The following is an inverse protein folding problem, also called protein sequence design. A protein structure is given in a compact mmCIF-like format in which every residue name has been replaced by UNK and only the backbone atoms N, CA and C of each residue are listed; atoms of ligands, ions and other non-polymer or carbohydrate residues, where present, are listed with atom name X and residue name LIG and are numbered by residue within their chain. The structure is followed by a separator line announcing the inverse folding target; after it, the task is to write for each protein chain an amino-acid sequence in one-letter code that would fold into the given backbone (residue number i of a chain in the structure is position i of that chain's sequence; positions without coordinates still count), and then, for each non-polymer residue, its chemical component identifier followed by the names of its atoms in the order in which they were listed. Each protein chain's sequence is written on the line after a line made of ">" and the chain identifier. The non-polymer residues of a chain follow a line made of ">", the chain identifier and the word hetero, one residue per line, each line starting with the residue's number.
data_IF_579780529872
#
_entry.id   IF_579780529872
#
_cell.length_a   1.000
_cell.length_b   1.000
_cell.length_c   1.000
_cell.angle_alpha   90.00
_cell.angle_beta   90.00
_cell.angle_gamma   90.00
#
_symmetry.space_group_name_H-M   'P 1'
#
loop_
_entity.id
_entity.type
_entity.pdbx_description
1 polymer ?
#
# COMPACT_ATOMS: atom_id res chain seq x y z
N UNK A 1 0.99 10.23 -15.57
CA UNK A 1 0.09 8.74 -14.90
C UNK A 1 -0.31 9.50 -13.52
N UNK A 2 -1.20 10.54 -13.22
CA UNK A 2 -1.87 10.55 -11.83
C UNK A 2 -1.69 9.25 -10.92
N UNK A 3 -0.94 9.10 -10.27
CA UNK A 3 -1.15 8.48 -8.77
C UNK A 3 -2.99 8.77 -8.59
N UNK A 4 -3.75 7.52 -8.70
CA UNK A 4 -5.28 7.97 -8.68
C UNK A 4 -5.66 8.04 -7.21
N UNK A 5 -6.56 9.58 -7.02
CA UNK A 5 -6.93 9.38 -5.69
C UNK A 5 -7.74 8.34 -5.65
N UNK A 6 -7.28 7.29 -5.12
CA UNK A 6 -8.28 6.15 -4.56
C UNK A 6 -9.76 7.26 -3.89
N UNK A 7 -11.03 6.91 -4.65
CA UNK A 7 -12.45 7.88 -4.07
C UNK A 7 -12.43 7.36 -2.61
N UNK A 8 -12.85 7.84 -1.95
CA UNK A 8 -12.70 8.21 -0.79
C UNK A 8 -14.09 7.35 -0.12
N UNK A 9 -13.89 5.97 0.00
CA UNK A 9 -14.84 5.10 0.34
C UNK A 9 -14.81 4.24 1.68
N UNK A 10 -15.26 4.51 2.48
CA UNK A 10 -15.54 3.79 3.57
C UNK A 10 -14.99 2.65 4.08
N UNK A 11 -13.58 2.91 4.71
CA UNK A 11 -12.88 1.40 4.53
C UNK A 11 -11.74 1.41 3.35
N UNK A 12 -11.44 2.12 2.56
CA UNK A 12 -10.46 2.35 1.79
C UNK A 12 -9.71 3.41 2.25
N UNK A 13 -8.30 3.07 2.32
CA UNK A 13 -7.08 3.67 2.46
C UNK A 13 -6.01 3.61 1.35
N UNK A 14 -5.03 4.62 1.33
CA UNK A 14 -4.15 4.60 0.83
C UNK A 14 -2.86 4.96 1.30
N UNK A 15 -1.90 3.74 1.48
CA UNK A 15 -1.04 3.84 2.43
C UNK A 15 0.57 4.04 1.58
N UNK A 16 1.63 4.75 1.78
CA UNK A 16 2.85 5.29 1.18
C UNK A 16 3.79 4.37 2.10
N UNK A 17 4.59 3.14 1.16
CA UNK A 17 5.71 3.00 1.77
C UNK A 17 7.13 3.45 1.39
N UNK A 18 7.85 3.66 1.88
CA UNK A 18 9.23 3.87 1.60
C UNK A 18 10.43 3.40 2.27
N UNK A 19 11.38 2.90 1.53
CA UNK A 19 12.22 2.11 2.17
C UNK A 19 13.34 0.99 1.07
N UNK A 20 14.21 0.54 1.35
CA UNK A 20 15.06 0.04 0.43
C UNK A 20 14.12 -0.99 -0.23
N UNK A 21 14.38 -1.08 -1.53
CA UNK A 21 13.89 -2.15 -2.56
C UNK A 21 13.73 -3.47 -1.94
N UNK A 22 14.09 -4.07 -1.27
CA UNK A 22 13.85 -5.62 -0.74
C UNK A 22 12.90 -5.38 0.39
N UNK A 23 13.19 -4.35 1.41
CA UNK A 23 12.56 -4.25 2.38
C UNK A 23 10.83 -4.10 1.99
N UNK A 24 10.72 -3.47 0.85
CA UNK A 24 9.44 -3.03 0.23
C UNK A 24 8.74 -3.94 -0.44
N UNK A 25 9.55 -5.05 -1.26
CA UNK A 25 9.00 -6.32 -1.63
C UNK A 25 8.55 -7.00 -0.40
N UNK A 26 9.37 -7.48 0.61
CA UNK A 26 9.17 -8.51 1.67
C UNK A 26 7.53 -7.60 1.91
N UNK A 27 7.27 -6.31 2.47
CA UNK A 27 6.37 -5.59 2.94
C UNK A 27 4.78 -5.68 1.70
N UNK A 28 5.42 -5.92 0.63
CA UNK A 28 4.65 -5.77 -0.28
C UNK A 28 3.98 -7.41 -0.43
N UNK A 29 4.83 -8.31 -0.32
CA UNK A 29 4.57 -10.27 0.27
C UNK A 29 3.75 -10.48 1.67
N UNK A 30 3.94 -9.47 2.32
CA UNK A 30 2.97 -9.44 3.57
C UNK A 30 1.62 -9.52 3.18
N UNK A 31 1.37 -8.33 2.12
CA UNK A 31 0.06 -8.26 1.79
C UNK A 31 -0.60 -9.45 1.33
N UNK A 32 -0.06 -10.66 0.99
CA UNK A 32 -0.43 -11.69 0.29
C UNK A 32 -1.07 -13.39 1.42
N UNK A 33 -0.93 -12.62 2.78
CA UNK A 33 -1.04 -13.48 3.40
C UNK A 33 -2.53 -13.72 4.13
N UNK A 34 -3.75 -14.07 4.03
CA UNK A 34 -4.73 -14.24 3.98
C UNK A 34 -4.66 -13.52 5.97
N UNK A 35 -5.68 -12.74 5.90
CA UNK A 35 -5.95 -12.00 7.43
C UNK A 35 -6.61 -11.60 7.00
N UNK A 36 -7.82 -12.41 7.35
CA UNK A 36 -9.56 -12.01 7.04
C UNK A 36 -10.28 -10.64 7.21
N UNK A 37 -9.70 -9.73 7.43
CA UNK A 37 -10.46 -8.57 7.31
C UNK A 37 -9.37 -7.05 6.64
N UNK A 38 -8.37 -7.43 5.64
CA UNK A 38 -7.52 -6.89 5.01
C UNK A 38 -7.76 -7.52 3.84
N UNK A 39 -7.76 -6.42 2.41
CA UNK A 39 -7.87 -6.71 1.15
C UNK A 39 -6.63 -5.60 0.38
N UNK A 40 -5.30 -5.90 -0.53
CA UNK A 40 -5.14 -5.06 -0.87
C UNK A 40 -6.00 -5.07 -2.66
N UNK A 41 -6.51 -4.04 -2.46
CA UNK A 41 -7.09 -3.61 -4.01
C UNK A 41 -6.11 -3.37 -5.52
N UNK A 42 -5.14 -2.38 -5.20
CA UNK A 42 -3.68 -1.91 -5.85
C UNK A 42 -2.76 -1.93 -5.22
N UNK A 43 -1.49 -1.62 -5.77
CA UNK A 43 -0.05 -1.45 -5.88
C UNK A 43 0.32 -0.99 -6.99
N UNK A 44 0.97 -0.08 -6.42
CA UNK A 44 1.80 0.78 -7.43
C UNK A 44 2.72 0.15 -8.38
N UNK A 45 3.76 0.62 -9.43
CA UNK A 45 5.03 0.05 -9.33
C UNK A 45 6.30 1.16 -8.21
N UNK A 46 6.85 0.49 -7.74
CA UNK A 46 8.32 1.00 -7.36
C UNK A 46 8.72 2.70 -8.22
N UNK A 47 8.37 3.68 -7.14
CA UNK A 47 8.97 4.62 -7.67
C UNK A 47 10.28 5.44 -6.91
N UNK A 48 11.27 5.93 -7.13
CA UNK A 48 12.59 6.61 -6.74
C UNK A 48 11.95 7.32 -5.82
N UNK A 49 12.66 7.47 -4.80
CA UNK A 49 12.42 8.45 -3.92
C UNK A 49 13.39 10.03 -4.11
N UNK A 50 12.88 10.87 -4.26
CA UNK A 50 13.50 12.38 -4.58
C UNK A 50 14.32 12.85 -3.54
N UNK A 51 14.23 12.90 -2.53
CA UNK A 51 15.15 12.69 -0.98
C UNK A 51 15.78 12.56 -0.47
N UNK A 52 15.72 10.74 -0.22
CA UNK A 52 16.41 9.80 0.23
C UNK A 52 16.82 9.15 -0.38
N UNK A 53 17.31 8.15 -0.38
CA UNK A 53 17.51 6.71 -1.23
C UNK A 53 16.50 5.59 -0.68
N UNK A 54 16.07 4.58 -1.88
CA UNK A 54 15.62 3.87 -1.93
C UNK A 54 14.04 3.99 -2.84
N UNK A 55 12.95 3.38 -2.51
CA UNK A 55 11.91 3.60 -3.50
C UNK A 55 10.62 3.82 -2.90
N UNK A 56 9.73 4.51 -2.94
CA UNK A 56 8.68 4.21 -2.46
C UNK A 56 7.02 4.18 -3.60
N UNK A 57 6.11 2.69 -2.83
CA UNK A 57 5.35 2.21 -3.17
C UNK A 57 4.07 3.15 -2.39
N UNK A 58 3.04 3.13 -3.54
CA UNK A 58 1.13 3.49 -2.94
C UNK A 58 0.84 1.93 -2.92
N UNK A 59 -0.36 1.36 -1.74
CA UNK A 59 -0.87 0.65 -1.64
C UNK A 59 -2.05 0.90 -1.54
N UNK A 60 -3.31 0.67 -1.65
CA UNK A 60 -4.76 0.74 -2.12
C UNK A 60 -5.18 0.03 -1.24
N UNK A 61 -5.99 -0.02 0.39
CA UNK A 61 -6.24 -1.08 1.41
C UNK A 61 -7.74 -0.76 1.41
N UNK A 62 -8.38 -2.43 1.52
CA UNK A 62 -9.80 -2.21 1.66
C UNK A 62 -9.34 -2.96 3.58
N UNK A 63 -9.95 -2.36 4.49
CA UNK A 63 -10.19 -2.15 6.03
C UNK A 63 -11.42 -2.38 6.55
N UNK A 64 -12.17 -3.57 6.58
CA UNK A 64 -13.02 -3.47 7.31
C UNK A 64 -12.99 -2.89 8.81
N UNK A 65 -13.67 -2.03 8.84
CA UNK A 65 -13.14 -1.65 10.72
C UNK A 65 -14.48 -2.19 11.93
N UNK A 66 -14.30 -2.57 12.30
CA UNK A 66 -15.20 -2.80 13.56
C UNK A 66 -15.23 -3.86 14.28
N UNK A 67 -14.40 -3.83 15.49
CA UNK A 67 -14.75 -4.37 16.64
C UNK A 67 -15.98 -4.20 17.19
N UNK A 68 -16.73 -5.65 17.12
CA UNK A 68 -17.83 -5.04 18.58
C UNK A 68 -17.68 -5.57 19.66
#
# INVERSE_FOLDING_TARGET
>A
MAAGQAGQAPGVVKVRLSGEPGDIEVMTEIRRLPRGRRRVIETSAPYPNRRDPGVRVYVTLLVNGGQR
#
